data_IF_365685716754
#
_entry.id   IF_365685716754
#
_cell.length_a   1.000
_cell.length_b   1.000
_cell.length_c   1.000
_cell.angle_alpha   90.00
_cell.angle_beta   90.00
_cell.angle_gamma   90.00
#
_symmetry.space_group_name_H-M   'P 1'
#
loop_
_entity.id
_entity.type
_entity.pdbx_description
1 polymer ?
#
# COMPACT_ATOMS: atom_id res chain seq x y z
N UNK A 1 75.43 -11.45 -41.31
CA UNK A 1 73.36 -11.81 -41.15
C UNK A 1 73.21 -12.41 -39.89
N UNK A 2 72.44 -11.19 -38.21
CA UNK A 2 71.92 -11.53 -37.58
C UNK A 2 70.93 -11.80 -38.10
N UNK A 3 70.20 -13.22 -37.38
CA UNK A 3 68.84 -13.74 -38.03
C UNK A 3 67.87 -13.54 -36.27
N UNK A 4 67.02 -12.48 -36.38
CA UNK A 4 66.60 -12.52 -35.53
C UNK A 4 65.28 -12.97 -35.57
N UNK A 5 65.22 -14.15 -34.16
CA UNK A 5 63.82 -15.07 -33.75
C UNK A 5 63.05 -14.66 -32.86
N UNK A 6 62.14 -14.02 -33.66
CA UNK A 6 60.82 -13.14 -33.10
C UNK A 6 59.60 -14.33 -32.18
N UNK A 7 60.16 -14.50 -30.99
CA UNK A 7 59.22 -15.25 -30.42
C UNK A 7 57.86 -14.62 -30.09
N UNK A 8 56.76 -15.40 -30.53
CA UNK A 8 55.80 -15.48 -30.61
C UNK A 8 54.97 -15.70 -29.33
N UNK A 9 54.63 -15.14 -28.17
CA UNK A 9 53.78 -15.29 -26.88
C UNK A 9 52.44 -15.22 -27.33
N UNK A 10 51.92 -16.73 -27.45
CA UNK A 10 50.70 -16.99 -27.57
C UNK A 10 49.62 -17.00 -26.13
N UNK A 11 49.44 -15.60 -26.12
CA UNK A 11 48.42 -15.17 -24.67
C UNK A 11 46.89 -15.96 -24.92
N UNK A 12 46.97 -17.49 -24.76
CA UNK A 12 46.15 -17.87 -24.18
C UNK A 12 44.79 -16.77 -23.03
N UNK A 13 43.87 -16.34 -23.69
CA UNK A 13 42.69 -15.60 -22.67
C UNK A 13 41.78 -16.96 -22.32
N UNK A 14 42.08 -17.55 -21.06
CA UNK A 14 40.89 -18.52 -20.36
C UNK A 14 39.75 -17.20 -20.27
N UNK A 15 38.49 -17.45 -21.46
CA UNK A 15 37.26 -17.37 -21.00
C UNK A 15 36.23 -17.84 -19.76
N UNK A 16 36.94 -17.60 -18.61
CA UNK A 16 36.14 -18.09 -17.76
C UNK A 16 34.46 -17.52 -18.05
N UNK A 17 33.82 -18.63 -18.55
CA UNK A 17 32.60 -19.19 -18.58
C UNK A 17 31.74 -18.60 -17.52
N UNK A 18 31.38 -17.64 -17.25
CA UNK A 18 30.54 -17.28 -15.59
C UNK A 18 29.13 -18.31 -16.15
N UNK A 19 29.10 -19.21 -15.47
CA UNK A 19 27.77 -20.02 -15.09
C UNK A 19 26.85 -18.94 -14.72
N UNK A 20 25.62 -18.64 -15.92
CA UNK A 20 25.10 -17.69 -15.73
C UNK A 20 24.06 -18.39 -14.49
N UNK A 21 24.04 -17.86 -13.15
CA UNK A 21 23.21 -18.50 -12.15
C UNK A 21 21.83 -17.75 -13.02
N UNK A 22 20.72 -18.78 -12.65
CA UNK A 22 19.63 -18.77 -13.32
C UNK A 22 19.08 -17.76 -12.34
N UNK A 23 18.71 -16.59 -13.26
CA UNK A 23 18.12 -15.56 -12.48
C UNK A 23 16.46 -15.73 -12.53
N UNK A 24 15.78 -15.78 -11.33
CA UNK A 24 14.24 -16.26 -11.06
C UNK A 24 13.93 -15.70 -12.18
N UNK A 25 13.24 -16.60 -13.08
CA UNK A 25 12.68 -15.43 -14.27
C UNK A 25 11.33 -14.87 -13.83
N UNK A 26 10.72 -14.28 -14.95
CA UNK A 26 9.17 -13.92 -14.26
C UNK A 26 7.91 -15.21 -13.52
N UNK A 27 8.52 -15.78 -13.47
CA UNK A 27 7.62 -17.14 -12.42
C UNK A 27 7.67 -17.16 -11.12
N UNK A 28 8.07 -15.72 -10.36
CA UNK A 28 7.99 -15.25 -9.30
C UNK A 28 7.63 -13.73 -9.28
N UNK A 29 6.82 -12.96 -10.24
CA UNK A 29 6.28 -12.22 -10.22
C UNK A 29 4.45 -12.65 -8.93
N UNK A 30 4.07 -11.63 -8.17
CA UNK A 30 3.29 -11.51 -7.16
C UNK A 30 2.08 -12.21 -8.00
N UNK A 31 1.32 -13.01 -7.81
CA UNK A 31 -0.34 -13.42 -8.74
C UNK A 31 -0.85 -11.88 -8.38
N UNK A 32 -1.62 -11.74 -9.83
CA UNK A 32 -2.53 -10.65 -9.87
C UNK A 32 -3.55 -10.25 -8.93
N UNK A 33 -3.21 -9.19 -7.93
CA UNK A 33 -4.26 -9.10 -6.78
C UNK A 33 -5.73 -9.18 -7.79
N UNK A 34 -6.89 -9.96 -7.58
CA UNK A 34 -8.14 -10.46 -8.08
C UNK A 34 -9.45 -9.40 -7.48
N UNK A 35 -9.07 -8.59 -7.76
CA UNK A 35 -10.50 -7.53 -7.32
C UNK A 35 -11.85 -8.26 -6.77
N UNK A 36 -12.45 -8.28 -5.57
CA UNK A 36 -13.88 -8.33 -4.75
C UNK A 36 -15.16 -8.01 -5.83
N UNK A 37 -16.29 -8.48 -5.22
CA UNK A 37 -17.35 -8.42 -5.90
C UNK A 37 -18.15 -7.10 -4.88
N UNK A 38 -18.02 -6.17 -5.33
CA UNK A 38 -18.53 -4.76 -4.45
C UNK A 38 -19.84 -4.92 -4.26
N UNK A 39 -21.09 -5.56 -4.72
CA UNK A 39 -22.37 -5.44 -4.53
C UNK A 39 -22.85 -6.73 -3.40
N UNK A 40 -22.22 -7.92 -3.66
CA UNK A 40 -21.67 -8.80 -2.61
C UNK A 40 -21.51 -8.09 -1.57
N UNK A 41 -19.82 -7.25 -1.33
CA UNK A 41 -19.57 -6.70 -0.55
C UNK A 41 -20.73 -5.50 0.55
N UNK A 42 -21.43 -5.26 -0.31
CA UNK A 42 -22.45 -4.04 0.44
C UNK A 42 -23.35 -4.60 1.03
N UNK A 43 -23.62 -6.17 1.35
CA UNK A 43 -24.65 -6.90 1.82
C UNK A 43 -23.79 -7.12 2.80
N UNK A 44 -22.22 -7.05 3.63
CA UNK A 44 -22.00 -7.90 4.62
C UNK A 44 -21.25 -6.53 5.44
N UNK A 45 -21.37 -5.60 4.99
CA UNK A 45 -20.87 -4.13 5.79
C UNK A 45 -22.03 -3.79 7.28
N UNK A 46 -22.59 -4.03 7.45
CA UNK A 46 -23.53 -3.40 8.21
C UNK A 46 -23.20 -3.29 9.48
N UNK A 47 -22.20 -4.22 10.15
CA UNK A 47 -21.35 -4.05 11.16
C UNK A 47 -20.18 -2.95 11.48
N UNK A 48 -19.37 -2.78 9.87
CA UNK A 48 -18.63 -1.68 9.69
C UNK A 48 -19.10 0.12 9.98
N UNK A 49 -20.69 -0.20 9.16
CA UNK A 49 -21.27 0.99 9.29
C UNK A 49 -21.40 1.93 10.10
N UNK A 50 -21.71 1.11 11.39
CA UNK A 50 -22.13 2.28 12.51
C UNK A 50 -20.77 2.96 13.13
N UNK A 51 -19.46 2.30 12.62
CA UNK A 51 -18.23 3.80 13.08
C UNK A 51 -18.04 4.24 11.48
N UNK A 52 -17.69 3.32 10.53
CA UNK A 52 -17.12 3.91 9.47
C UNK A 52 -18.46 4.74 8.39
N UNK A 53 -19.33 5.00 8.33
CA UNK A 53 -20.59 5.05 7.48
C UNK A 53 -20.82 3.85 6.82
N UNK A 54 -22.03 4.37 6.36
CA UNK A 54 -22.14 3.01 5.05
C UNK A 54 -21.90 2.53 3.68
N UNK A 55 -21.02 4.01 3.63
CA UNK A 55 -20.53 3.76 2.14
C UNK A 55 -18.90 4.03 2.59
N UNK A 56 -18.27 4.36 4.04
CA UNK A 56 -17.21 4.30 3.96
C UNK A 56 -16.77 5.68 4.07
N UNK A 57 -17.47 7.02 4.75
CA UNK A 57 -16.94 8.01 4.83
C UNK A 57 -17.40 8.66 6.50
N UNK A 58 -16.55 8.04 7.30
CA UNK A 58 -16.45 8.14 8.81
C UNK A 58 -16.64 9.46 8.97
N UNK A 59 -18.01 9.74 10.13
CA UNK A 59 -17.70 11.65 10.06
C UNK A 59 -17.03 11.77 11.70
N UNK A 60 -16.44 10.66 12.39
CA UNK A 60 -15.27 11.06 13.63
C UNK A 60 -14.22 10.84 13.04
N UNK A 61 -13.49 12.36 13.33
CA UNK A 61 -12.19 12.50 13.28
C UNK A 61 -11.42 11.22 13.58
N UNK A 62 -11.34 10.55 14.35
CA UNK A 62 -10.62 9.15 14.79
C UNK A 62 -10.79 8.15 14.30
N UNK A 63 -11.50 7.88 13.38
CA UNK A 63 -12.05 7.02 13.11
C UNK A 63 -11.98 6.70 11.77
N UNK A 64 -10.98 6.09 10.98
CA UNK A 64 -10.71 5.90 9.21
C UNK A 64 -12.01 5.94 8.21
N UNK A 65 -11.62 6.53 7.42
CA UNK A 65 -12.41 6.68 6.19
C UNK A 65 -12.26 5.32 5.32
N UNK A 66 -13.13 4.48 5.23
CA UNK A 66 -12.87 3.49 4.06
C UNK A 66 -13.22 3.64 2.54
N UNK A 67 -13.93 4.69 1.91
CA UNK A 67 -14.06 5.46 1.01
C UNK A 67 -12.81 5.49 0.57
N UNK A 68 -12.71 5.01 -1.01
CA UNK A 68 -11.98 5.23 -1.59
C UNK A 68 -10.25 4.51 -1.27
N UNK A 69 -10.67 3.70 -0.14
CA UNK A 69 -9.15 3.43 -0.31
C UNK A 69 -8.51 2.25 -0.95
N UNK A 70 -7.31 1.55 -0.91
CA UNK A 70 -7.07 1.13 -2.13
C UNK A 70 -7.43 -0.50 -1.50
N UNK A 71 -8.54 -1.18 -2.32
CA UNK A 71 -8.73 -2.30 -2.19
C UNK A 71 -8.11 -3.53 -1.39
N UNK A 72 -6.67 -3.55 -2.29
CA UNK A 72 -5.72 -4.60 -1.48
C UNK A 72 -5.37 -4.40 -0.25
N UNK A 73 -5.47 -2.71 -0.08
CA UNK A 73 -4.69 -2.39 1.72
C UNK A 73 -5.80 -2.48 2.86
N UNK A 74 -7.14 -2.58 1.93
CA UNK A 74 -7.82 -2.94 2.58
C UNK A 74 -8.68 -3.99 3.30
N UNK A 75 -8.15 -5.62 1.96
CA UNK A 75 -8.58 -6.69 2.30
C UNK A 75 -7.00 -6.91 3.52
N UNK A 76 -6.17 -6.53 3.31
CA UNK A 76 -4.75 -6.81 4.21
C UNK A 76 -5.39 -6.72 5.61
N UNK A 77 -5.45 -5.47 5.50
CA UNK A 77 -6.47 -4.95 6.82
C UNK A 77 -7.35 -5.60 7.78
N UNK A 78 -8.20 -6.22 7.04
CA UNK A 78 -9.03 -6.62 7.32
C UNK A 78 -8.69 -8.37 7.58
N UNK A 79 -7.78 -8.80 7.00
CA UNK A 79 -7.05 -10.32 7.47
C UNK A 79 -6.48 -10.20 8.95
N UNK A 80 -5.46 -8.61 8.94
CA UNK A 80 -4.96 -8.56 10.03
C UNK A 80 -5.49 -7.84 11.25
N UNK A 81 -6.76 -7.91 11.12
CA UNK A 81 -7.65 -7.67 12.20
C UNK A 81 -8.45 -9.05 12.47
N UNK A 82 -8.69 -9.87 11.37
CA UNK A 82 -9.38 -11.12 11.35
C UNK A 82 -8.49 -12.25 12.23
N UNK A 83 -6.92 -11.99 11.94
CA UNK A 83 -6.16 -12.83 12.30
C UNK A 83 -5.53 -12.42 13.98
N UNK A 84 -5.83 -11.15 14.45
CA UNK A 84 -5.44 -10.63 15.45
C UNK A 84 -3.69 -10.21 15.32
N UNK A 85 -3.47 -10.12 14.14
CA UNK A 85 -2.24 -9.59 14.01
C UNK A 85 -1.89 -8.00 14.12
N UNK A 86 -3.20 -7.42 13.77
CA UNK A 86 -3.28 -5.77 14.01
C UNK A 86 -4.23 -5.57 15.29
N UNK A 87 -3.85 -5.17 16.06
CA UNK A 87 -4.67 -4.63 17.56
C UNK A 87 -5.20 -3.03 17.29
N UNK A 88 -5.99 -2.94 17.72
CA UNK A 88 -7.05 -1.57 18.13
C UNK A 88 -8.07 -1.79 18.76
N UNK A 89 -8.25 -1.60 19.85
CA UNK A 89 -9.43 -1.64 21.17
C UNK A 89 -10.79 -1.66 20.58
N UNK A 90 -11.02 -0.83 19.46
CA UNK A 90 -12.57 -0.43 18.90
C UNK A 90 -12.79 -1.28 17.57
N UNK A 91 -11.43 -1.58 16.90
CA UNK A 91 -11.98 -2.84 15.59
C UNK A 91 -12.26 -4.14 15.98
N UNK A 92 -11.45 -4.85 17.74
CA UNK A 92 -11.56 -5.98 18.15
C UNK A 92 -12.87 -6.18 18.62
N UNK A 93 -13.49 -5.38 18.43
CA UNK A 93 -14.98 -5.65 18.90
C UNK A 93 -15.83 -6.22 17.77
N UNK A 94 -15.27 -6.35 16.53
CA UNK A 94 -15.98 -6.80 15.03
C UNK A 94 -14.87 -7.63 14.95
N UNK A 95 -13.90 -8.26 15.69
CA UNK A 95 -13.01 -9.30 15.28
C UNK A 95 -13.57 -10.57 15.21
N UNK A 96 -14.98 -10.99 16.20
CA UNK A 96 -15.79 -11.92 16.13
C UNK A 96 -16.82 -12.53 15.04
N UNK A 97 -16.96 -11.04 14.19
CA UNK A 97 -17.66 -11.26 12.76
C UNK A 97 -16.76 -11.42 11.82
N UNK A 98 -15.30 -11.04 11.57
CA UNK A 98 -14.30 -11.28 10.82
C UNK A 98 -14.37 -12.75 10.73
N UNK A 99 -14.31 -13.63 12.17
CA UNK A 99 -13.40 -14.65 11.94
C UNK A 99 -15.14 -15.80 11.36
N UNK A 100 -16.03 -15.25 11.16
CA UNK A 100 -16.89 -15.99 10.59
C UNK A 100 -16.80 -15.64 8.81
N UNK A 101 -16.47 -14.83 8.26
CA UNK A 101 -16.00 -14.14 7.09
C UNK A 101 -15.48 -15.13 6.65
N UNK A 102 -15.25 -15.41 5.23
CA UNK A 102 -14.41 -16.23 4.31
C UNK A 102 -13.39 -15.25 3.31
N UNK A 103 -11.85 -15.02 3.64
CA UNK A 103 -11.25 -14.44 2.83
C UNK A 103 -12.46 -13.74 1.52
N UNK A 104 -12.91 -14.34 0.87
CA UNK A 104 -13.47 -13.76 -0.46
C UNK A 104 -14.46 -12.65 -0.04
N UNK A 105 -14.96 -13.35 1.19
CA UNK A 105 -15.99 -12.24 1.57
C UNK A 105 -15.11 -10.78 2.38
N UNK A 106 -14.14 -10.86 2.92
CA UNK A 106 -13.53 -9.94 2.97
C UNK A 106 -12.76 -8.63 2.01
N UNK A 107 -12.35 -9.70 0.77
CA UNK A 107 -12.52 -9.35 -0.08
C UNK A 107 -13.26 -7.83 -1.07
N UNK A 108 -14.44 -9.06 -1.08
CA UNK A 108 -15.98 -8.35 -1.14
C UNK A 108 -16.00 -7.43 -0.61
N UNK A 109 -15.87 -6.99 0.73
CA UNK A 109 -16.15 -6.10 1.54
C UNK A 109 -14.93 -4.62 1.18
N UNK A 110 -14.12 -5.36 0.88
CA UNK A 110 -12.68 -4.21 0.63
C UNK A 110 -12.86 -3.77 -0.67
N UNK A 111 -13.66 -4.32 -1.74
CA UNK A 111 -14.18 -3.71 -3.43
C UNK A 111 -15.15 -2.99 -3.18
N UNK A 112 -15.53 -3.04 -2.22
CA UNK A 112 -17.34 -2.37 -1.99
C UNK A 112 -16.57 -0.77 -1.44
N UNK A 113 -15.89 -0.93 -0.19
CA UNK A 113 -15.67 0.33 0.35
C UNK A 113 -14.59 1.38 -0.70
N UNK A 114 -13.66 0.50 -1.14
CA UNK A 114 -12.94 0.71 -2.38
C UNK A 114 -13.45 1.61 -3.47
N UNK A 115 -14.42 1.14 -3.87
CA UNK A 115 -15.17 1.73 -4.97
C UNK A 115 -16.36 3.01 -4.57
N UNK A 116 -16.06 3.51 -3.47
CA UNK A 116 -17.08 4.39 -2.95
C UNK A 116 -15.88 5.72 -2.99
N UNK A 117 -17.13 6.61 -3.17
CA UNK A 117 -16.41 7.78 -3.82
C UNK A 117 -15.61 8.89 -2.27
N UNK A 118 -14.82 8.81 -1.89
CA UNK A 118 -14.07 9.52 -0.14
C UNK A 118 -14.92 11.07 -0.49
N UNK A 119 -15.15 11.04 0.74
CA UNK A 119 -15.81 12.83 0.87
C UNK A 119 -14.15 13.68 1.46
N UNK A 120 -14.01 15.10 0.97
CA UNK A 120 -12.36 15.64 1.21
C UNK A 120 -12.63 16.43 1.96
N UNK A 121 -12.18 16.46 2.99
CA UNK A 121 -12.12 17.79 3.55
C UNK A 121 -11.14 18.76 3.69
N UNK A 122 -11.39 19.48 4.61
CA UNK A 122 -10.77 20.94 4.42
C UNK A 122 -9.71 21.32 5.48
N UNK A 123 -8.47 21.38 4.42
CA UNK A 123 -6.96 22.00 5.30
C UNK A 123 -7.46 22.93 6.15
N UNK A 124 -6.89 23.26 7.27
CA UNK A 124 -6.39 24.53 8.37
C UNK A 124 -6.34 25.40 7.70
N UNK A 125 -7.03 26.64 7.61
CA UNK A 125 -6.48 28.14 7.17
C UNK A 125 -5.08 28.60 7.75
N UNK A 126 -3.82 27.71 7.75
CA UNK A 126 -2.66 28.37 8.21
C UNK A 126 -1.15 27.63 7.57
N UNK A 127 -1.24 28.94 6.56
CA UNK A 127 -0.32 29.47 5.38
C UNK A 127 1.08 28.19 5.94
N UNK A 128 1.71 28.65 6.72
CA UNK A 128 2.73 28.03 7.68
C UNK A 128 2.95 26.22 7.49
N UNK A 129 2.00 26.03 8.36
CA UNK A 129 1.39 24.59 8.44
C UNK A 129 1.06 24.16 6.74
N UNK A 130 0.09 24.65 6.22
CA UNK A 130 -0.01 24.29 5.07
C UNK A 130 1.52 24.04 4.25
N UNK A 131 2.53 24.65 4.03
CA UNK A 131 3.29 25.19 3.40
C UNK A 131 4.78 24.01 4.35
N UNK A 132 4.87 23.96 5.52
CA UNK A 132 5.57 22.76 6.29
C UNK A 132 5.19 21.36 5.61
N UNK A 133 3.79 21.20 5.53
CA UNK A 133 3.08 20.04 5.33
C UNK A 133 3.37 18.96 3.92
N UNK A 134 3.29 20.49 2.95
CA UNK A 134 3.96 20.60 1.82
C UNK A 134 5.53 19.96 1.44
N UNK A 135 6.34 20.74 2.02
CA UNK A 135 7.41 20.23 2.02
C UNK A 135 7.76 18.95 2.80
N UNK A 136 7.38 18.35 3.92
CA UNK A 136 7.53 17.28 4.41
C UNK A 136 6.90 16.24 3.49
N UNK A 137 5.84 16.34 3.42
CA UNK A 137 5.24 15.36 2.13
C UNK A 137 6.01 14.66 0.98
N UNK A 138 6.71 16.37 -0.13
CA UNK A 138 6.99 15.70 -1.03
C UNK A 138 8.86 15.55 -0.83
N UNK A 139 9.08 16.64 -0.06
CA UNK A 139 10.89 16.04 0.41
C UNK A 139 11.56 15.67 1.85
N UNK A 140 10.50 15.41 2.09
CA UNK A 140 10.89 14.72 3.82
C UNK A 140 11.61 15.62 4.56
N UNK A 141 12.64 15.02 5.45
CA UNK A 141 13.17 16.07 6.49
C UNK A 141 14.83 15.05 6.49
N UNK A 142 15.83 15.53 5.43
CA UNK A 142 17.20 14.60 5.68
C UNK A 142 17.99 14.92 6.98
N UNK A 143 17.83 15.95 7.86
CA UNK A 143 18.50 16.04 9.04
C UNK A 143 17.68 15.19 10.28
N UNK A 144 15.85 14.70 9.97
CA UNK A 144 15.30 14.00 11.14
C UNK A 144 15.17 12.68 10.60
N UNK A 145 16.07 12.21 9.67
CA UNK A 145 15.65 11.26 8.88
C UNK A 145 14.38 10.91 8.79
N UNK A 146 13.52 11.81 8.29
CA UNK A 146 12.16 11.39 7.81
C UNK A 146 11.98 11.65 5.99
N UNK A 147 11.79 10.68 5.62
CA UNK A 147 11.63 10.19 4.04
C UNK A 147 10.02 11.04 3.77
N UNK A 148 10.13 11.26 2.27
CA UNK A 148 9.46 12.11 1.64
C UNK A 148 8.06 10.84 1.66
N UNK A 149 6.62 11.66 2.07
CA UNK A 149 5.57 10.74 2.38
C UNK A 149 5.03 10.18 0.88
N UNK A 150 5.23 10.74 -0.19
CA UNK A 150 5.40 10.14 -1.68
C UNK A 150 5.80 9.74 -2.54
N UNK A 151 6.99 9.13 -1.58
CA UNK A 151 7.94 8.05 -2.26
C UNK A 151 6.60 6.89 -1.95
N UNK A 152 6.15 6.74 -1.38
CA UNK A 152 5.09 5.71 -1.20
C UNK A 152 3.50 5.86 -1.25
N UNK A 153 3.19 7.14 -1.03
CA UNK A 153 2.20 7.52 -1.11
C UNK A 153 1.69 8.12 -2.24
N UNK A 154 2.58 8.10 -2.93
CA UNK A 154 2.16 9.10 -4.41
C UNK A 154 2.09 10.47 -4.16
N UNK A 155 2.45 11.44 -5.32
CA UNK A 155 2.00 13.09 -5.35
C UNK A 155 0.97 12.88 -4.75
N UNK A 156 -0.11 12.51 -4.93
CA UNK A 156 -1.13 13.36 -4.47
C UNK A 156 -1.76 12.59 -3.08
N UNK A 157 -1.21 11.57 -2.94
CA UNK A 157 -1.73 10.78 -2.15
C UNK A 157 -2.58 9.84 -2.25
N UNK A 158 -2.42 9.01 -2.79
CA UNK A 158 -3.30 8.03 -3.76
C UNK A 158 -3.30 6.50 -3.06
N UNK A 159 -1.91 6.98 -2.54
CA UNK A 159 -1.17 5.58 -2.17
C UNK A 159 -0.63 4.77 -3.86
N UNK A 160 -0.64 3.62 -3.53
CA UNK A 160 0.04 2.41 -4.22
C UNK A 160 -0.83 1.50 -4.21
N UNK A 161 -1.77 0.84 -4.80
CA UNK A 161 -2.43 -0.05 -4.88
C UNK A 161 -1.74 -1.71 -4.79
N UNK A 162 -1.08 -1.26 -5.94
CA UNK A 162 0.26 -2.82 -6.11
C UNK A 162 1.24 -2.90 -5.16
N UNK A 163 1.51 -2.25 -4.69
CA UNK A 163 2.54 -2.34 -3.66
C UNK A 163 2.43 -2.23 -2.18
N UNK A 164 0.55 -2.02 -1.82
CA UNK A 164 -0.18 -2.00 -0.47
C UNK A 164 0.29 -1.13 0.05
N UNK A 165 0.04 0.18 -0.50
CA UNK A 165 0.50 1.57 0.03
C UNK A 165 -0.84 1.97 0.25
N UNK A 166 -1.61 2.87 1.35
CA UNK A 166 -2.87 3.35 1.39
C UNK A 166 -2.25 4.64 0.75
N UNK A 167 -4.10 4.43 0.27
CA UNK A 167 -4.67 6.65 0.11
C UNK A 167 -4.49 7.04 1.52
N UNK A 168 -3.59 8.39 1.39
CA UNK A 168 -4.06 9.03 2.44
C UNK A 168 -4.83 10.66 2.18
N UNK A 169 -5.05 10.65 1.03
CA UNK A 169 -6.23 11.16 0.48
C UNK A 169 -7.39 11.41 0.88
N UNK A 170 -8.18 12.50 1.16
CA UNK A 170 -9.18 12.82 2.10
C UNK A 170 -9.37 12.10 3.48
N UNK A 171 -8.05 11.33 3.84
CA UNK A 171 -8.39 10.60 5.36
C UNK A 171 -8.31 11.66 5.96
N UNK A 172 -8.85 10.97 7.35
CA UNK A 172 -9.36 11.66 8.47
C UNK A 172 -7.84 12.33 9.55
N UNK A 173 -7.79 13.01 9.71
CA UNK A 173 -6.50 14.28 10.16
C UNK A 173 -6.34 13.52 11.68
N UNK A 174 -7.07 12.90 12.47
CA UNK A 174 -7.19 12.73 13.60
C UNK A 174 -6.75 10.77 13.57
N UNK A 175 -7.01 10.34 12.80
CA UNK A 175 -6.69 8.73 12.34
C UNK A 175 -5.15 8.98 11.63
N UNK A 176 -5.09 9.73 11.38
CA UNK A 176 -3.26 9.54 10.46
C UNK A 176 -2.37 10.46 11.18
#
# INVERSE_FOLDING_TARGET
MKSLLIFIASFSIAINAYAAEKTSGPEDMPETFISGDAAKGSSLVASCAACHGSDGNSINTDWPKLAGQNEKYLYDQLKHFKYEERNNALMMTVTPYLKTLSEKDLLDIASYYASNEVSIGKAKNDEDLLNLGMMLYRAGNMKKEIPACSSCHSVYGDGNSLAGYPSLAGQQIGYL
#
